data_IF_701639278707
#
_entry.id   IF_701639278707
#
_cell.length_a   1.000
_cell.length_b   1.000
_cell.length_c   1.000
_cell.angle_alpha   90.00
_cell.angle_beta   90.00
_cell.angle_gamma   90.00
#
_symmetry.space_group_name_H-M   'P 1'
#
loop_
_entity.id
_entity.type
_entity.pdbx_description
1 polymer ?
#
# COMPACT_ATOMS: atom_id res chain seq x y z
N UNK A 1 33.01 19.98 -8.88
CA UNK A 1 31.16 20.01 -8.23
C UNK A 1 30.06 19.41 -9.15
N UNK A 2 29.97 18.22 -9.58
CA UNK A 2 29.43 17.64 -10.42
C UNK A 2 27.86 17.46 -9.84
N UNK A 3 27.03 18.07 -10.31
CA UNK A 3 25.25 18.19 -9.88
C UNK A 3 24.33 17.12 -10.67
N UNK A 4 24.65 15.66 -9.46
CA UNK A 4 23.58 14.85 -10.37
C UNK A 4 22.27 15.17 -10.36
N UNK A 5 21.72 15.42 -11.41
CA UNK A 5 20.46 15.44 -11.61
C UNK A 5 19.24 14.37 -10.97
N UNK A 6 18.76 14.66 -9.84
CA UNK A 6 17.55 14.17 -8.89
C UNK A 6 16.45 13.57 -10.29
N UNK A 7 16.41 12.08 -11.28
CA UNK A 7 15.67 11.59 -11.83
C UNK A 7 14.51 11.17 -11.13
N UNK A 8 13.53 12.46 -10.75
CA UNK A 8 12.10 12.17 -10.55
C UNK A 8 11.29 10.92 -11.66
N UNK A 9 11.30 9.94 -10.91
CA UNK A 9 10.79 8.84 -11.55
C UNK A 9 9.48 9.09 -11.04
N UNK A 10 8.40 9.56 -11.63
CA UNK A 10 7.16 9.50 -11.32
C UNK A 10 6.42 8.38 -12.63
N UNK A 11 6.71 7.11 -11.29
CA UNK A 11 5.88 6.10 -12.00
C UNK A 11 4.63 6.35 -11.70
N UNK A 12 3.30 6.56 -12.37
CA UNK A 12 2.32 6.29 -11.43
C UNK A 12 1.73 4.85 -11.33
N UNK A 13 1.72 4.42 -10.17
CA UNK A 13 1.48 2.67 -9.90
C UNK A 13 -0.03 2.44 -9.58
N UNK A 14 -0.70 2.37 -10.56
CA UNK A 14 -2.25 2.22 -10.84
C UNK A 14 -2.04 0.66 -11.36
N UNK A 15 -2.40 -0.49 -10.54
CA UNK A 15 -3.10 -1.54 -10.78
C UNK A 15 -4.44 -2.07 -11.31
N UNK A 16 -5.31 -2.56 -12.46
CA UNK A 16 -6.22 -2.27 -12.09
C UNK A 16 -7.09 -3.66 -10.85
N UNK A 17 -7.72 -2.98 -10.29
CA UNK A 17 -8.51 -3.92 -9.32
C UNK A 17 -9.62 -4.40 -9.46
N UNK A 18 -9.51 -5.75 -8.72
CA UNK A 18 -10.99 -6.40 -8.95
C UNK A 18 -12.50 -5.69 -8.50
N UNK A 19 -13.29 -6.16 -8.82
CA UNK A 19 -15.02 -5.77 -8.50
C UNK A 19 -15.31 -5.31 -7.15
N UNK A 20 -15.10 -6.26 -6.39
CA UNK A 20 -14.90 -6.50 -5.22
C UNK A 20 -13.99 -5.71 -4.09
N UNK A 21 -13.11 -5.44 -4.69
CA UNK A 21 -11.85 -4.55 -4.29
C UNK A 21 -12.67 -3.22 -4.10
N UNK A 22 -13.02 -2.53 -5.53
CA UNK A 22 -13.54 -0.99 -6.23
C UNK A 22 -14.53 -1.25 -5.56
N UNK A 23 -15.83 -1.94 -5.50
CA UNK A 23 -17.05 -1.69 -4.15
C UNK A 23 -17.04 -1.49 -3.13
N UNK A 24 -15.48 -2.27 -2.61
CA UNK A 24 -15.49 -2.09 -0.76
C UNK A 24 -14.81 -0.35 -0.68
N UNK A 25 -13.85 -0.30 -2.11
CA UNK A 25 -13.52 0.81 -1.91
C UNK A 25 -14.74 2.12 -1.96
N UNK A 26 -15.46 2.39 -2.93
CA UNK A 26 -16.06 3.06 -2.92
C UNK A 26 -17.52 3.29 -1.52
N UNK A 27 -17.90 1.83 -0.90
CA UNK A 27 -18.21 1.93 0.48
C UNK A 27 -17.80 2.81 1.56
N UNK A 28 -16.26 2.50 0.89
CA UNK A 28 -15.51 3.78 2.31
C UNK A 28 -15.75 4.90 1.20
N UNK A 29 -16.28 5.18 0.51
CA UNK A 29 -16.18 6.85 0.19
C UNK A 29 -15.16 6.95 -0.48
N UNK A 30 -14.15 5.99 -1.36
CA UNK A 30 -13.06 6.44 -2.22
C UNK A 30 -13.57 6.51 -4.08
N UNK A 31 -13.78 7.42 -4.56
CA UNK A 31 -13.76 7.67 -6.05
C UNK A 31 -12.41 6.88 -6.47
N UNK A 32 -12.62 6.11 -7.71
CA UNK A 32 -11.53 5.83 -8.48
C UNK A 32 -10.84 6.95 -9.28
N UNK A 33 -11.42 8.01 -9.52
CA UNK A 33 -11.05 9.00 -9.69
C UNK A 33 -9.73 10.00 -9.29
N UNK A 34 -10.12 9.37 -7.95
CA UNK A 34 -9.28 10.35 -6.79
C UNK A 34 -7.76 9.27 -6.94
N UNK A 35 -8.03 8.36 -7.08
CA UNK A 35 -6.71 6.86 -6.36
C UNK A 35 -5.63 7.79 -7.49
N UNK A 36 -4.38 7.53 -6.23
CA UNK A 36 -3.31 7.95 -6.57
C UNK A 36 -1.72 6.87 -6.74
N UNK A 37 -2.38 6.00 -6.21
CA UNK A 37 -1.38 4.37 -5.39
C UNK A 37 -2.53 3.70 -5.61
N UNK A 38 -2.88 2.26 -6.31
CA UNK A 38 -3.50 1.21 -6.73
C UNK A 38 -2.49 0.25 -6.60
N UNK A 39 -2.26 -0.61 -5.70
CA UNK A 39 -1.40 -1.77 -5.94
C UNK A 39 -1.71 -3.05 -5.11
N UNK A 40 -1.14 -4.67 -5.82
CA UNK A 40 -1.75 -5.68 -5.01
C UNK A 40 -0.80 -6.01 -4.17
N UNK A 41 -0.66 -6.55 -3.36
CA UNK A 41 0.81 -7.30 -3.04
C UNK A 41 0.20 -9.12 -3.29
N UNK A 42 1.20 -9.77 -2.84
CA UNK A 42 1.20 -11.32 -3.15
C UNK A 42 1.37 -12.17 -1.66
N UNK A 43 1.10 -11.42 -0.85
CA UNK A 43 0.89 -12.47 0.87
C UNK A 43 -0.77 -11.75 1.50
N UNK A 44 -1.01 -13.07 1.84
CA UNK A 44 -2.47 -12.29 2.74
C UNK A 44 -1.96 -11.27 3.63
N UNK A 45 -2.76 -11.25 4.44
CA UNK A 45 -3.14 -10.38 5.64
C UNK A 45 -1.56 -11.09 6.96
N UNK A 46 -2.02 -12.28 7.31
CA UNK A 46 -1.48 -13.09 7.98
C UNK A 46 0.63 -13.27 7.68
N UNK A 47 0.62 -12.70 6.54
CA UNK A 47 2.26 -12.56 5.89
C UNK A 47 2.81 -14.39 5.77
N UNK A 48 2.16 -15.41 5.91
CA UNK A 48 1.99 -16.74 5.73
C UNK A 48 2.17 -17.32 4.38
N UNK A 49 0.48 -16.70 4.02
CA UNK A 49 -0.15 -17.43 2.60
C UNK A 49 -0.35 -16.94 1.48
N UNK A 50 0.35 -16.92 0.13
CA UNK A 50 -0.60 -16.29 -0.41
C UNK A 50 -1.40 -15.72 -0.85
N UNK A 51 -2.10 -14.76 -0.81
CA UNK A 51 -3.25 -13.83 -1.04
C UNK A 51 -3.08 -12.43 -1.56
N UNK A 52 -3.96 -11.80 -1.53
CA UNK A 52 -4.16 -10.17 -2.10
C UNK A 52 -4.37 -9.46 -1.05
N UNK A 53 -3.56 -8.35 -1.00
CA UNK A 53 -3.84 -6.97 0.02
C UNK A 53 -3.86 -6.02 -1.06
N UNK A 54 -4.92 -4.66 -1.42
CA UNK A 54 -4.56 -3.34 -2.38
C UNK A 54 -4.36 -2.63 -1.14
N UNK A 55 -3.07 -2.10 -1.31
CA UNK A 55 -2.99 -0.55 -1.14
C UNK A 55 -3.21 0.72 -1.75
N UNK A 56 -3.55 1.22 -1.64
CA UNK A 56 -4.65 2.23 -2.16
C UNK A 56 -4.15 3.76 -1.56
N UNK A 57 -3.82 4.92 -2.41
CA UNK A 57 -3.57 6.20 -1.68
C UNK A 57 -4.38 6.63 -2.74
N UNK A 58 -4.98 7.98 -1.87
CA UNK A 58 -5.79 9.25 -2.43
C UNK A 58 -5.56 9.94 -1.61
N UNK A 59 -5.89 11.64 -2.05
CA UNK A 59 -5.16 12.68 -1.65
C UNK A 59 -4.82 12.64 -0.18
N UNK A 60 -5.79 12.70 0.84
CA UNK A 60 -5.86 12.28 2.06
C UNK A 60 -5.66 11.04 2.82
N UNK A 61 -5.52 9.88 2.49
CA UNK A 61 -5.42 8.82 2.83
C UNK A 61 -4.51 7.50 2.47
N UNK A 62 -4.32 6.91 3.51
CA UNK A 62 -3.54 5.41 2.93
C UNK A 62 -4.95 4.41 3.39
N UNK A 63 -5.18 3.64 2.40
CA UNK A 63 -6.48 2.68 2.53
C UNK A 63 -5.51 1.27 2.18
N UNK A 64 -5.62 0.19 3.47
CA UNK A 64 -5.41 -1.12 2.72
C UNK A 64 -6.41 -2.12 2.99
N UNK A 65 -6.79 -2.59 1.78
CA UNK A 65 -7.78 -3.75 1.75
C UNK A 65 -7.37 -4.81 1.78
N UNK A 66 -7.92 -5.86 2.35
CA UNK A 66 -7.62 -6.90 2.99
C UNK A 66 -8.56 -7.61 2.77
N UNK A 67 -7.83 -9.10 2.10
CA UNK A 67 -9.66 -10.45 2.11
C UNK A 67 -9.32 -10.70 3.98
N UNK A 68 -10.68 -11.29 4.40
CA UNK A 68 -10.67 -11.71 5.64
C UNK A 68 -11.98 -12.65 5.58
N UNK A 69 -12.10 -13.44 6.52
CA UNK A 69 -13.15 -14.96 6.39
C UNK A 69 -14.69 -13.99 6.05
N UNK A 70 -14.97 -13.28 6.53
CA UNK A 70 -16.47 -12.62 6.57
C UNK A 70 -16.50 -11.71 5.12
N UNK A 71 -15.48 -11.57 4.43
CA UNK A 71 -14.99 -10.27 3.34
C UNK A 71 -14.16 -9.79 3.18
N UNK A 72 -14.29 -8.65 2.05
CA UNK A 72 -13.14 -7.68 2.27
C UNK A 72 -12.84 -6.30 3.73
N UNK A 73 -12.14 -6.19 4.47
CA UNK A 73 -12.14 -5.33 5.31
C UNK A 73 -10.96 -3.98 4.96
N UNK A 74 -11.72 -2.92 5.11
CA UNK A 74 -10.80 -1.68 4.58
C UNK A 74 -10.31 -1.00 6.11
N UNK A 75 -8.76 -0.70 6.01
CA UNK A 75 -8.18 0.05 7.15
C UNK A 75 -7.65 0.98 6.35
N UNK A 76 -8.34 2.00 6.60
CA UNK A 76 -8.26 3.48 6.53
C UNK A 76 -7.70 4.47 7.38
N UNK A 77 -6.43 4.65 6.82
CA UNK A 77 -5.36 5.81 7.76
C UNK A 77 -5.46 7.24 7.07
N UNK A 78 -5.83 8.14 7.66
CA UNK A 78 -5.64 9.55 7.25
C UNK A 78 -4.30 9.73 6.77
N UNK A 79 -4.07 10.06 5.85
CA UNK A 79 -2.55 10.68 5.57
C UNK A 79 -1.70 11.24 6.68
N UNK A 80 -2.27 12.38 7.36
CA UNK A 80 -2.14 13.08 8.47
C UNK A 80 -1.48 12.62 9.33
N UNK A 81 -1.82 11.13 9.90
CA UNK A 81 -1.74 10.58 10.71
C UNK A 81 -0.58 9.48 10.73
N UNK A 82 -0.20 9.72 9.55
CA UNK A 82 0.91 8.35 9.24
C UNK A 82 2.14 9.29 9.77
N UNK A 83 3.34 8.60 10.36
CA UNK A 83 4.68 9.60 10.77
C UNK A 83 5.87 9.05 10.21
N UNK A 84 6.08 7.53 9.38
CA UNK A 84 6.60 7.30 8.59
C UNK A 84 6.07 5.91 7.48
N UNK A 85 6.66 5.68 6.32
CA UNK A 85 6.30 4.91 6.14
C UNK A 85 7.39 4.33 4.79
N UNK A 86 7.87 3.09 5.17
CA UNK A 86 8.97 2.37 4.99
C UNK A 86 9.31 0.81 4.39
N UNK A 87 10.00 0.72 3.73
CA UNK A 87 10.12 -1.23 4.02
C UNK A 87 11.09 -1.88 4.79
N UNK A 88 10.93 -2.93 5.44
CA UNK A 88 12.00 -3.90 5.59
C UNK A 88 12.26 -5.23 4.69
N UNK A 89 13.55 -5.46 4.88
CA UNK A 89 13.68 -7.03 3.92
C UNK A 89 13.45 -8.07 5.03
N UNK A 90 12.96 -9.22 4.63
CA UNK A 90 12.67 -9.92 5.48
C UNK A 90 13.38 -11.57 4.81
N UNK A 91 13.55 -12.61 4.86
CA UNK A 91 14.17 -13.68 4.10
C UNK A 91 13.02 -14.39 3.44
N UNK A 92 13.14 -14.34 2.36
CA UNK A 92 12.48 -14.12 0.91
C UNK A 92 11.27 -13.67 0.27
N UNK A 93 11.07 -12.26 1.03
CA UNK A 93 10.54 -10.92 0.54
C UNK A 93 10.93 -9.62 1.63
N UNK A 94 9.72 -8.62 2.09
CA UNK A 94 10.11 -7.90 3.20
C UNK A 94 8.30 -7.59 3.21
N UNK A 95 8.20 -6.83 3.82
CA UNK A 95 6.83 -5.84 4.08
C UNK A 95 7.07 -4.21 4.31
N UNK A 96 6.02 -3.58 3.83
CA UNK A 96 5.96 -2.12 3.84
C UNK A 96 5.36 -1.91 5.51
N UNK A 97 5.81 -0.86 6.56
CA UNK A 97 5.31 -0.77 7.58
C UNK A 97 5.37 0.89 7.12
N UNK A 98 3.90 0.87 7.31
CA UNK A 98 3.61 2.15 7.91
C UNK A 98 2.86 2.53 9.59
N UNK A 99 3.59 3.64 9.97
CA UNK A 99 3.95 3.84 11.48
C UNK A 99 2.64 4.98 11.74
N UNK A 100 2.07 4.60 12.13
CA UNK A 100 0.57 5.26 12.58
C UNK A 100 0.81 6.23 13.86
N UNK A 101 -0.10 7.33 14.05
CA UNK A 101 -0.11 8.09 15.36
C UNK A 101 -1.45 7.70 16.03
N UNK A 102 -0.93 7.07 17.29
CA UNK A 102 -2.02 6.36 18.51
C UNK A 102 -2.52 4.84 17.74
N UNK A 103 -1.88 4.65 17.05
CA UNK A 103 -2.72 3.20 16.06
C UNK A 103 -1.30 2.47 15.99
N UNK A 104 -1.81 0.90 16.11
CA UNK A 104 -0.44 0.15 15.53
C UNK A 104 0.04 0.78 14.41
N UNK A 105 1.32 0.05 14.08
CA UNK A 105 2.48 0.02 13.07
C UNK A 105 1.61 -1.22 11.55
N UNK A 106 0.64 -0.44 10.43
CA UNK A 106 -0.01 -1.35 9.67
C UNK A 106 1.42 -2.00 9.16
N UNK A 107 1.30 -3.15 8.97
CA UNK A 107 2.66 -4.26 8.26
C UNK A 107 1.74 -4.77 7.01
N UNK A 108 2.24 -4.74 6.09
CA UNK A 108 1.62 -5.46 4.42
C UNK A 108 3.26 -5.95 3.62
N UNK A 109 3.36 -7.72 3.91
CA UNK A 109 3.68 -8.11 3.68
C UNK A 109 3.79 -8.70 2.22
N UNK A 110 5.23 -8.90 1.07
CA UNK A 110 5.25 -8.91 -0.13
C UNK A 110 6.22 -9.98 -0.01
N UNK A 111 6.74 -11.11 -1.41
CA UNK A 111 7.33 -11.45 -1.69
C UNK A 111 8.44 -10.91 -2.52
N UNK A 112 9.61 -11.46 -2.07
CA UNK A 112 11.13 -10.79 -3.24
C UNK A 112 10.73 -9.78 -4.73
N UNK A 113 9.55 -10.56 -5.38
CA UNK A 113 9.16 -10.09 -6.81
C UNK A 113 8.75 -8.50 -6.55
N UNK A 114 7.81 -8.49 -5.36
CA UNK A 114 7.30 -6.88 -5.29
C UNK A 114 8.27 -6.39 -4.72
N UNK A 115 9.17 -6.13 -4.34
CA UNK A 115 10.38 -5.44 -3.40
C UNK A 115 10.37 -4.33 -4.37
N UNK A 116 10.62 -4.31 -5.50
CA UNK A 116 11.18 -3.32 -6.56
C UNK A 116 9.32 -2.09 -6.18
N UNK A 117 8.26 -2.60 -6.20
CA UNK A 117 7.01 -1.89 -6.81
C UNK A 117 7.20 -1.91 -5.03
N UNK A 118 7.25 -2.15 -3.80
CA UNK A 118 6.80 -1.75 -2.75
C UNK A 118 7.57 -0.40 -2.59
N UNK A 119 9.34 -0.46 -2.26
CA UNK A 119 10.25 0.47 -2.61
C UNK A 119 9.80 1.93 -3.38
N UNK A 120 8.93 2.31 -4.12
CA UNK A 120 8.08 3.16 -4.55
C UNK A 120 7.33 3.34 -4.12
N UNK A 121 6.19 2.45 -3.94
CA UNK A 121 4.68 2.69 -3.13
C UNK A 121 5.68 3.56 -1.68
N UNK A 122 6.61 2.34 -0.85
CA UNK A 122 6.83 3.21 0.63
C UNK A 122 7.40 5.00 0.47
N UNK A 123 8.08 5.35 -0.31
CA UNK A 123 8.20 6.74 -0.97
C UNK A 123 7.35 7.49 -1.58
N UNK A 124 5.97 6.88 -2.40
CA UNK A 124 4.90 7.77 -2.68
C UNK A 124 4.10 7.77 -1.70
N UNK A 125 4.29 6.94 -0.38
CA UNK A 125 3.36 7.47 1.00
C UNK A 125 4.16 8.36 1.80
N UNK A 126 5.70 8.45 2.20
CA UNK A 126 6.17 9.39 2.67
C UNK A 126 6.44 10.70 2.36
#
# INVERSE_FOLDING_TARGET
>A
MTTVAKTTHNATLIEPAPLEVVSTLAAAGVDVADIRICVCTDLAADGLHYGDQWLVVVEDRVLVVRQQPAGWAVIDTAIADVLHAHTEALVGGGRLLIERHDEPTLSVAFTSTEAAKFSEVARGVE
#
